data_IF_817875550032
#
_entry.id   IF_817875550032
#
_cell.length_a   1.000
_cell.length_b   1.000
_cell.length_c   1.000
_cell.angle_alpha   90.00
_cell.angle_beta   90.00
_cell.angle_gamma   90.00
#
_symmetry.space_group_name_H-M   'P 1'
#
loop_
_entity.id
_entity.type
_entity.pdbx_description
1 polymer ?
#
# COMPACT_ATOMS: atom_id res chain seq x y z
N UNK A 1 -5.99 -14.17 -29.14
CA UNK A 1 -6.21 -12.88 -29.10
C UNK A 1 -5.57 -12.74 -26.93
N UNK A 2 -5.10 -12.29 -26.66
CA UNK A 2 -4.76 -11.81 -25.49
C UNK A 2 -5.65 -11.67 -24.55
N UNK A 3 -5.87 -12.23 -23.46
CA UNK A 3 -7.17 -11.84 -22.66
C UNK A 3 -6.85 -10.58 -21.81
N UNK A 4 -6.27 -9.73 -22.13
CA UNK A 4 -6.47 -8.23 -21.35
C UNK A 4 -7.55 -8.37 -20.19
N UNK A 5 -8.16 -8.97 -19.53
CA UNK A 5 -8.77 -8.67 -18.53
C UNK A 5 -7.72 -8.85 -17.05
N UNK A 6 -7.52 -8.23 -16.59
CA UNK A 6 -7.45 -7.98 -14.58
C UNK A 6 -8.11 -8.32 -14.03
N UNK A 7 -6.90 -9.75 -13.75
CA UNK A 7 -7.37 -10.54 -12.14
C UNK A 7 -6.56 -10.07 -11.02
N UNK A 8 -7.42 -10.02 -10.13
CA UNK A 8 -6.72 -9.83 -8.38
C UNK A 8 -6.83 -10.99 -7.91
N UNK A 9 -5.73 -11.87 -7.26
CA UNK A 9 -5.99 -12.79 -6.82
C UNK A 9 -5.36 -12.55 -5.18
N UNK A 10 -5.54 -13.59 -4.33
CA UNK A 10 -4.37 -12.97 -2.90
C UNK A 10 -2.97 -14.17 -3.71
N UNK A 11 -2.58 -13.37 -2.67
CA UNK A 11 -0.77 -14.01 -3.02
C UNK A 11 -0.60 -15.26 -2.32
N UNK A 12 -0.30 -15.99 -3.67
CA UNK A 12 0.00 -17.69 -2.98
C UNK A 12 1.72 -17.93 -2.88
N UNK A 13 2.16 -19.01 -2.19
CA UNK A 13 3.42 -19.43 -2.18
C UNK A 13 4.47 -19.26 -3.16
N UNK A 14 3.70 -19.91 -3.96
CA UNK A 14 4.40 -19.65 -5.34
C UNK A 14 4.58 -18.37 -6.41
N UNK A 15 4.27 -17.11 -5.79
CA UNK A 15 4.21 -16.03 -5.96
C UNK A 15 5.42 -15.00 -5.37
N UNK A 16 5.36 -15.77 -4.18
CA UNK A 16 6.62 -14.94 -3.07
C UNK A 16 7.97 -14.80 -3.31
N UNK A 17 8.91 -15.56 -4.47
CA UNK A 17 9.99 -15.11 -4.95
C UNK A 17 9.94 -13.92 -5.85
N UNK A 18 8.37 -13.85 -6.43
CA UNK A 18 8.81 -13.03 -7.60
C UNK A 18 8.31 -11.67 -7.06
N UNK A 19 7.58 -11.66 -6.27
CA UNK A 19 7.03 -10.31 -5.39
C UNK A 19 7.42 -10.07 -4.36
N UNK A 20 8.81 -10.86 -3.69
CA UNK A 20 10.10 -10.53 -2.89
C UNK A 20 11.11 -9.83 -3.68
N UNK A 21 11.21 -9.64 -5.14
CA UNK A 21 11.78 -9.13 -5.79
C UNK A 21 11.42 -7.64 -6.44
N UNK A 22 10.37 -7.69 -6.48
CA UNK A 22 9.48 -6.30 -7.37
C UNK A 22 9.59 -5.46 -5.82
N UNK A 23 9.01 -6.02 -4.68
CA UNK A 23 9.04 -5.52 -3.47
C UNK A 23 10.51 -5.23 -2.79
N UNK A 24 11.63 -5.31 -3.30
CA UNK A 24 12.65 -4.92 -3.13
C UNK A 24 13.11 -4.06 -3.86
N UNK A 25 12.84 -4.19 -4.94
CA UNK A 25 13.33 -3.10 -6.06
C UNK A 25 12.20 -1.89 -6.02
N UNK A 26 11.43 -1.38 -5.11
CA UNK A 26 10.36 -0.70 -4.96
C UNK A 26 10.67 -0.19 -3.34
N UNK A 27 10.20 -0.80 -2.29
CA UNK A 27 10.55 -0.48 -1.32
C UNK A 27 11.97 -1.03 -0.33
N UNK A 28 12.41 -1.58 -0.88
CA UNK A 28 13.83 -2.55 -0.18
C UNK A 28 13.15 -3.43 1.10
N UNK A 29 13.81 -3.99 2.05
CA UNK A 29 12.90 -4.98 2.68
C UNK A 29 12.31 -4.73 3.61
N UNK A 30 12.43 -3.68 4.30
CA UNK A 30 11.50 -2.86 5.66
C UNK A 30 10.75 -1.73 4.90
N UNK A 31 9.20 -1.61 5.74
CA UNK A 31 8.61 -0.42 5.43
C UNK A 31 8.24 -0.27 6.96
N UNK A 32 8.83 0.91 7.34
CA UNK A 32 8.02 2.01 8.63
C UNK A 32 6.53 2.32 8.14
N UNK A 33 5.62 2.02 9.06
CA UNK A 33 4.50 2.85 9.24
C UNK A 33 4.21 3.07 10.89
N UNK A 34 4.38 4.40 11.43
CA UNK A 34 4.03 4.70 12.89
C UNK A 34 5.15 4.09 13.44
N UNK A 35 6.19 3.75 13.48
CA UNK A 35 7.47 3.50 14.02
C UNK A 35 7.32 1.92 14.01
N UNK A 36 6.43 1.07 13.51
CA UNK A 36 6.06 -0.48 13.14
C UNK A 36 7.43 -0.56 12.13
N UNK A 37 7.93 -1.79 12.11
CA UNK A 37 8.74 -2.35 11.01
C UNK A 37 8.01 -3.15 10.59
N UNK A 38 7.79 -3.04 9.16
CA UNK A 38 6.86 -4.24 8.38
C UNK A 38 7.89 -4.80 7.45
N UNK A 39 7.96 -6.50 6.89
CA UNK A 39 8.31 -6.84 6.02
C UNK A 39 7.63 -7.17 4.70
N UNK A 40 7.02 -6.70 3.66
CA UNK A 40 5.97 -6.69 2.93
C UNK A 40 6.11 -7.83 2.09
N UNK A 41 7.26 -8.24 1.75
CA UNK A 41 7.15 -9.81 1.29
C UNK A 41 6.74 -10.86 2.55
N UNK A 42 6.54 -10.85 3.11
CA UNK A 42 6.11 -11.84 4.31
C UNK A 42 4.90 -11.36 4.74
N UNK A 43 4.40 -10.36 4.15
CA UNK A 43 2.31 -9.93 4.32
C UNK A 43 1.65 -10.69 3.72
N UNK A 44 0.26 -10.44 4.29
CA UNK A 44 -0.78 -10.72 3.51
C UNK A 44 -0.69 -9.54 2.32
N UNK A 45 -1.53 -10.46 0.99
CA UNK A 45 -1.38 -9.27 -0.25
C UNK A 45 -2.07 -10.28 -1.48
N UNK A 46 -2.19 -8.96 -2.61
CA UNK A 46 -2.92 -9.41 -3.35
C UNK A 46 -2.62 -8.65 -4.66
N UNK A 47 -2.07 -9.81 -5.31
CA UNK A 47 -1.51 -9.71 -6.55
C UNK A 47 -2.86 -9.20 -8.27
N UNK A 48 -2.06 -8.14 -9.03
CA UNK A 48 -2.90 -7.85 -9.96
C UNK A 48 -2.43 -8.35 -11.01
N UNK A 49 -2.90 -9.04 -12.03
CA UNK A 49 -2.17 -10.13 -13.24
C UNK A 49 -2.81 -9.29 -14.20
N UNK A 50 -2.74 -9.16 -15.32
CA UNK A 50 -2.97 -8.93 -17.08
C UNK A 50 -2.16 -9.78 -17.87
N UNK A 51 -2.74 -10.13 -18.69
CA UNK A 51 -1.63 -11.22 -19.66
C UNK A 51 -1.06 -12.05 -19.40
N UNK A 52 -0.75 -12.95 -17.88
CA UNK A 52 -0.19 -13.44 -17.18
C UNK A 52 0.62 -13.33 -16.77
N UNK A 53 1.18 -11.74 -16.45
CA UNK A 53 2.27 -11.03 -16.24
C UNK A 53 1.53 -10.00 -14.81
N UNK A 54 2.63 -9.98 -13.83
CA UNK A 54 2.23 -9.01 -13.24
C UNK A 54 2.21 -7.74 -13.62
N UNK A 55 1.17 -7.06 -12.93
CA UNK A 55 0.69 -5.75 -13.29
C UNK A 55 0.41 -5.42 -12.02
N UNK A 56 0.28 -5.37 -11.04
CA UNK A 56 0.23 -4.64 -9.77
C UNK A 56 0.01 -5.67 -8.09
N UNK A 57 0.67 -4.75 -7.13
CA UNK A 57 0.95 -5.79 -5.77
C UNK A 57 0.07 -4.77 -4.93
N UNK A 58 -0.29 -5.51 -3.51
CA UNK A 58 -1.08 -4.56 -2.59
C UNK A 58 -0.74 -5.46 -1.61
N UNK A 59 0.00 -5.14 -0.63
CA UNK A 59 0.33 -5.80 1.19
C UNK A 59 -0.61 -5.17 1.98
N UNK A 60 -0.81 -5.68 2.99
CA UNK A 60 -1.26 -5.33 3.96
C UNK A 60 -0.79 -6.33 5.37
N UNK A 61 -1.57 -5.41 6.31
CA UNK A 61 -1.58 -6.18 7.72
C UNK A 61 -2.95 -5.99 8.45
N UNK A 62 -3.61 -7.17 9.10
CA UNK A 62 -4.80 -6.87 10.00
C UNK A 62 -4.75 -7.06 11.49
N UNK A 63 -5.10 -6.02 12.22
CA UNK A 63 -5.16 -5.90 13.40
C UNK A 63 -6.37 -4.78 13.99
N UNK A 64 -7.20 -5.97 14.79
CA UNK A 64 -8.75 -5.43 15.62
C UNK A 64 -9.31 -5.20 14.46
N UNK A 65 -9.93 -4.23 14.61
CA UNK A 65 -10.72 -3.99 13.16
C UNK A 65 -10.60 -3.07 12.43
N UNK A 66 -8.96 -2.99 11.98
CA UNK A 66 -8.37 -2.77 10.93
C UNK A 66 -7.76 -3.52 10.65
N UNK A 67 -7.44 -3.08 8.78
CA UNK A 67 -6.59 -3.66 7.99
C UNK A 67 -5.63 -2.08 7.24
N UNK A 68 -4.43 -2.09 7.54
CA UNK A 68 -3.37 -1.26 7.53
C UNK A 68 -2.99 -1.56 5.85
N UNK A 69 -3.09 -1.04 4.79
CA UNK A 69 -2.09 -0.94 3.63
C UNK A 69 -0.99 -0.65 3.85
N UNK A 70 -0.34 -1.49 3.33
CA UNK A 70 1.49 -1.47 3.74
C UNK A 70 2.12 -0.75 2.72
N UNK A 71 1.45 -2.20 1.42
CA UNK A 71 2.13 -1.07 0.11
C UNK A 71 1.16 -1.01 -0.86
N UNK A 72 0.78 -0.51 -2.16
CA UNK A 72 0.44 -0.41 -3.40
C UNK A 72 1.20 0.12 -4.37
N UNK A 73 1.52 -0.94 -5.20
CA UNK A 73 2.28 -0.89 -6.43
C UNK A 73 0.84 -1.26 -7.66
N UNK A 74 1.26 -0.38 -8.91
CA UNK A 74 1.30 -0.45 -10.37
C UNK A 74 2.35 -0.39 -10.84
N UNK A 75 2.65 -1.72 -11.58
CA UNK A 75 3.16 -1.84 -12.74
C UNK A 75 3.44 -0.57 -13.62
N UNK A 76 2.55 -0.04 -14.34
CA UNK A 76 2.11 1.15 -14.51
C UNK A 76 1.37 1.76 -13.98
N UNK A 77 1.62 3.37 -14.24
CA UNK A 77 0.70 4.10 -13.56
C UNK A 77 -0.79 4.26 -13.87
N UNK A 78 -0.70 3.76 -15.29
CA UNK A 78 -2.39 3.92 -15.91
C UNK A 78 -3.36 2.51 -15.95
N UNK A 79 -4.08 2.38 -16.34
CA UNK A 79 -5.03 0.79 -16.60
C UNK A 79 -5.86 0.60 -15.20
N UNK A 80 -6.25 1.36 -14.26
CA UNK A 80 -6.68 0.91 -13.12
C UNK A 80 -6.26 0.07 -12.11
N UNK A 81 -5.30 -0.15 -12.13
CA UNK A 81 -4.32 -1.48 -11.51
C UNK A 81 -4.46 -1.10 -10.02
N UNK A 82 -4.08 0.29 -9.46
CA UNK A 82 -4.13 0.67 -8.22
C UNK A 82 -6.03 0.88 -7.90
N UNK A 83 -6.43 1.06 -8.67
CA UNK A 83 -8.10 1.27 -8.14
C UNK A 83 -8.62 -0.28 -7.43
N UNK A 84 -8.04 -1.31 -8.50
CA UNK A 84 -9.19 -2.79 -8.59
C UNK A 84 -8.55 -3.28 -7.39
N UNK A 85 -6.94 -3.22 -7.60
CA UNK A 85 -6.18 -3.72 -5.64
C UNK A 85 -7.33 -2.74 -4.36
N UNK A 86 -7.27 -1.65 -4.66
CA UNK A 86 -8.21 -1.22 -3.27
C UNK A 86 -9.36 -1.72 -3.37
N UNK A 87 -10.12 -1.94 -4.43
CA UNK A 87 -11.46 -2.40 -4.07
C UNK A 87 -11.46 -3.55 -3.82
N UNK A 88 -10.26 -4.58 -4.21
CA UNK A 88 -10.16 -6.14 -4.10
C UNK A 88 -9.69 -5.90 -2.28
N UNK A 89 -8.91 -5.23 -1.70
CA UNK A 89 -8.75 -5.07 -0.06
C UNK A 89 -9.81 -5.10 0.65
N UNK A 90 -10.84 -3.57 0.10
CA UNK A 90 -11.90 -3.43 0.87
C UNK A 90 -13.00 -4.75 0.91
N UNK A 91 -13.20 -5.44 -0.32
CA UNK A 91 -13.69 -6.84 -0.29
C UNK A 91 -13.30 -7.62 0.79
N UNK A 92 -11.76 -8.17 0.94
CA UNK A 92 -11.24 -8.54 1.44
C UNK A 92 -11.83 -8.05 3.16
N UNK A 93 -11.20 -7.30 3.68
CA UNK A 93 -11.44 -6.09 4.78
C UNK A 93 -13.17 -6.91 5.23
N UNK A 94 -14.42 -6.60 4.43
CA UNK A 94 -15.34 -7.03 4.50
C UNK A 94 -15.63 -8.35 4.68
N UNK A 95 -15.03 -9.80 4.48
CA UNK A 95 -15.34 -10.55 4.23
C UNK A 95 -14.43 -11.22 5.91
N UNK A 96 -13.75 -10.53 6.32
CA UNK A 96 -12.43 -10.03 7.57
C UNK A 96 -13.61 -10.28 8.73
N UNK A 97 -14.92 -9.02 8.38
CA UNK A 97 -15.37 -7.99 9.40
C UNK A 97 -14.59 -7.08 9.56
N UNK A 98 -13.38 -6.16 9.29
CA UNK A 98 -13.07 -5.57 9.28
C UNK A 98 -13.44 -4.22 9.06
N UNK A 99 -13.53 -3.26 9.74
CA UNK A 99 -14.36 -2.26 10.20
C UNK A 99 -13.88 -1.14 9.62
N UNK A 100 -12.65 -0.64 9.41
CA UNK A 100 -11.76 0.27 8.39
C UNK A 100 -10.48 0.19 7.91
N UNK A 101 -10.09 0.54 6.81
CA UNK A 101 -8.92 0.62 6.01
C UNK A 101 -8.09 1.80 6.52
N UNK A 102 -6.93 1.27 6.67
CA UNK A 102 -5.96 2.57 7.08
C UNK A 102 -4.59 2.68 5.97
N UNK A 103 -4.54 3.64 5.72
CA UNK A 103 -2.67 4.09 4.83
C UNK A 103 -2.22 5.10 5.47
N UNK A 104 -0.91 5.38 5.76
CA UNK A 104 -0.18 5.85 5.20
C UNK A 104 0.76 6.53 4.63
N UNK A 105 1.27 7.51 4.21
CA UNK A 105 1.83 8.00 3.28
C UNK A 105 2.98 9.18 3.52
N UNK A 106 4.01 9.51 3.44
CA UNK A 106 4.61 10.70 3.69
C UNK A 106 4.07 12.21 2.88
N UNK A 107 4.43 13.20 3.60
CA UNK A 107 3.76 14.32 3.33
C UNK A 107 4.32 14.71 1.51
N UNK A 108 5.58 14.35 1.01
CA UNK A 108 5.74 14.63 -0.15
C UNK A 108 4.88 13.98 -1.25
N UNK A 109 4.34 12.59 -0.80
CA UNK A 109 3.26 12.53 -2.09
C UNK A 109 1.92 12.79 -1.99
N UNK A 110 2.19 13.82 -2.77
CA UNK A 110 0.67 14.28 -3.10
C UNK A 110 0.19 13.60 -4.06
N UNK A 111 0.43 12.70 -5.22
CA UNK A 111 0.08 11.86 -6.08
C UNK A 111 -1.02 11.01 -5.52
N UNK A 112 -0.09 9.89 -3.89
CA UNK A 112 -1.09 9.12 -3.02
C UNK A 112 -1.68 10.12 -2.54
N UNK A 113 -2.04 10.76 -1.51
CA UNK A 113 -2.76 11.62 -1.43
C UNK A 113 -4.04 12.02 -2.17
N UNK A 114 -4.15 12.19 -3.29
CA UNK A 114 -4.70 12.65 -4.44
C UNK A 114 -5.69 11.26 -4.85
N UNK A 115 -4.69 9.86 -4.91
CA UNK A 115 -5.32 8.48 -4.79
C UNK A 115 -6.36 8.14 -4.44
N UNK A 116 -5.83 8.48 -3.16
CA UNK A 116 -6.29 7.95 -1.82
C UNK A 116 -7.86 7.91 -1.43
N UNK A 117 -7.50 9.68 -1.44
CA UNK A 117 -9.09 10.86 -1.07
C UNK A 117 -10.02 10.43 -2.53
N UNK A 118 -9.39 10.10 -3.26
CA UNK A 118 -10.88 10.37 -4.48
C UNK A 118 -11.68 8.89 -4.33
N UNK A 119 -11.29 7.86 -3.36
CA UNK A 119 -11.29 6.63 -2.84
C UNK A 119 -12.27 6.20 -1.71
N UNK A 120 -12.40 7.97 -1.23
CA UNK A 120 -13.44 7.80 -0.09
C UNK A 120 -12.52 7.64 1.00
N UNK A 121 -10.83 7.85 1.15
CA UNK A 121 -9.98 7.49 2.25
C UNK A 121 -10.09 9.25 2.94
N UNK A 122 -10.03 9.44 3.73
CA UNK A 122 -10.10 10.76 4.52
C UNK A 122 -8.89 11.21 5.34
N UNK A 123 -8.72 11.81 5.18
CA UNK A 123 -7.77 12.48 6.12
C UNK A 123 -7.43 12.65 7.52
N UNK A 124 -6.79 11.79 8.50
CA UNK A 124 -7.18 11.14 10.17
C UNK A 124 -6.36 12.25 10.69
N UNK A 125 -4.80 11.92 10.26
CA UNK A 125 -4.14 12.29 11.34
C UNK A 125 -2.78 12.62 10.45
N UNK A 126 -1.58 13.53 10.79
CA UNK A 126 -0.33 14.09 10.92
C UNK A 126 0.62 13.92 12.01
N UNK A 127 1.31 13.27 11.50
CA UNK A 127 2.84 12.88 12.60
C UNK A 127 3.85 13.46 11.96
N UNK A 128 4.25 14.83 12.49
CA UNK A 128 5.25 15.90 12.63
C UNK A 128 6.19 15.19 12.96
N UNK A 129 7.52 15.00 11.64
CA UNK A 129 8.97 14.23 12.30
C UNK A 129 8.84 12.19 12.58
N UNK A 130 7.92 11.97 11.90
CA UNK A 130 7.40 10.79 11.94
C UNK A 130 8.80 10.04 11.16
N UNK A 131 8.57 10.80 9.71
CA UNK A 131 9.62 10.17 8.89
C UNK A 131 11.36 10.55 9.39
N UNK A 132 12.02 11.48 10.23
CA UNK A 132 12.73 11.79 10.72
C UNK A 132 13.23 10.76 11.88
N UNK A 133 12.11 10.29 12.11
CA UNK A 133 12.59 9.35 13.30
C UNK A 133 12.10 7.72 12.47
N UNK A 134 11.75 7.58 11.57
CA UNK A 134 11.50 6.25 10.78
C UNK A 134 13.18 6.12 9.97
N UNK A 135 13.65 7.43 9.80
CA UNK A 135 14.88 7.32 9.04
C UNK A 135 15.97 7.02 9.83
N UNK A 136 15.95 6.79 11.34
CA UNK A 136 16.96 6.75 12.27
C UNK A 136 16.72 4.67 12.28
N UNK A 137 15.80 4.32 12.20
CA UNK A 137 15.82 2.83 11.82
C UNK A 137 16.13 2.09 10.59
N UNK A 138 15.78 3.01 9.57
CA UNK A 138 16.04 2.77 8.11
C UNK A 138 16.51 4.13 7.22
N UNK A 139 18.09 4.44 7.34
CA UNK A 139 18.56 5.15 6.60
C UNK A 139 18.76 5.90 5.55
N UNK A 140 18.19 4.79 4.52
CA UNK A 140 18.08 4.78 2.78
C UNK A 140 17.21 5.58 2.74
N UNK A 141 16.10 6.41 3.88
CA UNK A 141 14.91 7.12 3.44
C UNK A 141 15.53 8.22 3.13
N UNK A 142 15.11 8.45 1.95
CA UNK A 142 15.67 10.00 0.73
C UNK A 142 15.33 11.52 1.76
N UNK A 143 15.51 12.49 1.93
CA UNK A 143 15.62 13.18 2.31
C UNK A 143 14.97 14.00 1.71
N UNK A 144 14.90 14.45 0.61
CA UNK A 144 14.21 14.71 -0.80
C UNK A 144 13.54 14.30 -1.36
N UNK A 145 11.95 14.00 -1.10
CA UNK A 145 11.00 13.29 -1.89
C UNK A 145 10.75 14.12 -3.11
N UNK A 146 9.26 13.19 -3.54
CA UNK A 146 8.45 13.99 -4.40
C UNK A 146 8.05 15.77 -4.66
N UNK A 147 7.93 15.76 -6.19
CA UNK A 147 8.46 16.96 -6.40
C UNK A 147 9.13 18.28 -5.14
N UNK A 148 10.27 18.04 -5.16
CA UNK A 148 11.22 18.08 -4.63
C UNK A 148 10.82 18.33 -2.94
N UNK A 149 9.77 18.34 -2.60
CA UNK A 149 9.39 18.07 -0.96
C UNK A 149 10.44 17.32 0.12
N UNK A 150 11.01 18.06 1.32
CA UNK A 150 11.60 17.18 2.23
C UNK A 150 10.48 16.46 2.69
N UNK A 151 10.72 15.22 3.05
CA UNK A 151 10.04 14.17 3.36
C UNK A 151 10.42 14.12 4.43
N UNK A 152 9.16 14.57 5.83
CA UNK A 152 9.47 14.72 6.94
C UNK A 152 8.37 14.46 8.03
N UNK A 153 7.27 14.22 7.67
CA UNK A 153 6.06 13.56 8.20
C UNK A 153 5.16 12.44 7.23
N UNK A 154 4.44 12.24 8.30
CA UNK A 154 3.74 10.90 7.78
C UNK A 154 2.43 11.56 7.80
N UNK A 155 1.91 10.85 7.29
CA UNK A 155 -0.12 11.13 7.14
C UNK A 155 -0.64 9.95 6.64
N UNK A 156 -1.69 9.99 7.93
CA UNK A 156 -2.47 8.52 7.85
C UNK A 156 -4.14 9.21 7.00
N UNK A 157 -4.59 7.97 6.43
CA UNK A 157 -6.02 8.14 5.91
C UNK A 157 -6.74 6.99 6.49
N UNK A 158 -7.81 7.10 6.42
CA UNK A 158 -8.98 5.83 6.62
C UNK A 158 -10.43 6.02 6.14
N UNK A 159 -10.22 4.93 5.87
CA UNK A 159 -11.85 4.51 5.01
C UNK A 159 -12.42 3.73 5.94
N UNK A 160 -13.60 3.93 7.11
CA UNK A 160 -14.92 3.29 7.29
C UNK A 160 -15.37 2.21 6.24
N UNK A 161 -15.61 1.20 6.91
CA UNK A 161 -16.31 0.60 5.60
C UNK A 161 -17.57 -0.03 6.13
N UNK A 162 -18.93 0.02 5.13
CA UNK A 162 -20.27 -0.77 5.83
C UNK A 162 -20.04 -2.32 5.81
N UNK A 163 -20.39 -2.81 7.50
CA UNK A 163 -20.49 -3.91 7.42
C UNK A 163 -21.91 -4.25 7.39
N UNK A 164 -22.40 -4.87 6.17
CA UNK A 164 -23.88 -5.00 6.11
C UNK A 164 -23.80 -6.76 7.44
#
# INVERSE_FOLDING_TARGET
MADNTLRIKPVANTDRPAIGRFIASRWGATVIVHGTVFRPAELLGLVAVRDGRLAGLLTYDVSGDSLEIVTLDAVTPTGGVGSALVTAVADEARRRQVRRLNVTTTNDNLDALRFYQRREFRLFAVRPGAVDESRRLKPQIDEIGLYDIPIRDEIELVRDLAIG
#
